data_IF_820748845833
#
_entry.id   IF_820748845833
#
_cell.length_a   1.000
_cell.length_b   1.000
_cell.length_c   1.000
_cell.angle_alpha   90.00
_cell.angle_beta   90.00
_cell.angle_gamma   90.00
#
_symmetry.space_group_name_H-M   'P 1'
#
loop_
_entity.id
_entity.type
_entity.pdbx_description
1 polymer ?
#
# COMPACT_ATOMS: atom_id res chain seq x y z
N UNK A 1 -11.11 4.69 2.34
CA UNK A 1 -11.21 5.18 1.32
C UNK A 1 -12.21 4.73 -0.16
N UNK A 2 -12.08 5.89 -0.64
CA UNK A 2 -13.64 5.04 -1.57
C UNK A 2 -13.45 5.85 -2.96
N UNK A 3 -13.92 5.02 -3.85
CA UNK A 3 -13.62 5.10 -4.99
C UNK A 3 -14.72 6.73 -5.10
N UNK A 4 -14.57 7.71 -5.56
CA UNK A 4 -14.93 8.83 -5.57
C UNK A 4 -15.65 9.08 -6.97
N UNK A 5 -15.00 8.98 -8.21
CA UNK A 5 -15.88 8.43 -9.61
C UNK A 5 -15.22 7.29 -10.08
N UNK A 6 -16.24 7.39 -11.14
CA UNK A 6 -15.60 6.21 -12.43
C UNK A 6 -16.17 6.93 -13.67
N UNK A 7 -15.53 7.45 -14.65
CA UNK A 7 -15.77 8.25 -15.71
C UNK A 7 -14.53 7.44 -16.84
N UNK A 8 -15.13 7.37 -18.19
CA UNK A 8 -14.20 6.89 -19.13
C UNK A 8 -13.19 5.57 -18.84
N UNK A 9 -13.84 4.63 -18.49
CA UNK A 9 -13.05 3.78 -17.98
C UNK A 9 -11.82 4.19 -16.76
N UNK A 10 -11.97 5.19 -16.52
CA UNK A 10 -11.07 5.86 -15.32
C UNK A 10 -11.59 5.28 -13.81
N UNK A 11 -10.51 5.32 -12.99
CA UNK A 11 -11.32 5.09 -11.77
C UNK A 11 -10.69 6.48 -10.76
N UNK A 12 -11.21 7.51 -10.21
CA UNK A 12 -10.57 8.94 -9.49
C UNK A 12 -10.44 7.75 -8.14
N UNK A 13 -9.18 7.94 -6.96
CA UNK A 13 -9.34 7.73 -6.03
C UNK A 13 -8.71 8.79 -5.34
N UNK A 14 -9.54 9.44 -4.02
CA UNK A 14 -8.91 10.48 -3.27
C UNK A 14 -7.89 10.01 -2.46
N UNK A 15 -6.70 10.58 -1.96
CA UNK A 15 -5.63 10.52 -1.70
C UNK A 15 -5.39 11.88 -0.75
N UNK A 16 -5.24 11.37 0.41
CA UNK A 16 -5.00 12.69 1.37
C UNK A 16 -3.95 12.91 1.63
N UNK A 17 -3.42 13.91 1.25
CA UNK A 17 -2.18 14.76 1.47
C UNK A 17 -1.87 15.46 3.10
N UNK A 18 -2.68 15.41 4.31
CA UNK A 18 -2.14 15.88 5.65
C UNK A 18 -2.60 15.05 6.30
N UNK A 19 -2.47 13.48 6.27
CA UNK A 19 -2.93 12.37 7.06
C UNK A 19 -1.94 11.64 6.85
N UNK A 20 -1.10 11.81 8.61
CA UNK A 20 0.35 11.21 9.04
C UNK A 20 0.25 9.73 9.56
N UNK A 21 -1.05 9.82 10.27
CA UNK A 21 -1.57 8.41 11.20
C UNK A 21 -2.39 7.45 10.24
N UNK A 22 -3.05 7.71 9.08
CA UNK A 22 -3.77 6.89 8.51
C UNK A 22 -2.98 5.63 7.96
N UNK A 23 -3.69 5.17 7.32
CA UNK A 23 -2.66 4.01 6.08
C UNK A 23 -2.09 4.61 4.75
N UNK A 24 -2.18 5.72 4.04
CA UNK A 24 -1.63 6.52 3.32
C UNK A 24 -1.01 7.51 3.81
N UNK A 25 0.39 7.87 3.81
CA UNK A 25 1.10 8.70 4.30
C UNK A 25 1.77 9.54 3.05
N UNK A 26 2.72 10.97 3.03
CA UNK A 26 3.53 11.54 2.28
C UNK A 26 4.94 11.44 3.19
N UNK A 27 5.33 10.65 2.56
CA UNK A 27 7.51 10.24 2.65
C UNK A 27 8.02 10.91 1.61
N UNK A 28 9.62 11.39 2.16
CA UNK A 28 10.60 11.68 1.37
C UNK A 28 11.38 10.36 1.17
N UNK A 29 11.88 10.71 0.04
CA UNK A 29 12.64 9.47 -0.50
C UNK A 29 13.82 10.11 -1.53
N UNK A 30 15.11 9.70 -1.04
CA UNK A 30 16.57 10.61 -1.63
C UNK A 30 17.34 9.26 -2.68
N UNK A 31 16.25 7.99 -2.33
CA UNK A 31 16.86 6.95 -3.37
C UNK A 31 16.01 6.33 -3.03
N UNK A 32 16.42 4.87 -4.21
CA UNK A 32 15.44 3.57 -3.89
C UNK A 32 15.95 2.89 -3.05
N UNK A 33 16.75 2.99 -2.02
CA UNK A 33 17.57 2.26 -1.25
C UNK A 33 17.07 2.87 0.24
N UNK A 34 16.39 3.95 0.60
CA UNK A 34 16.58 4.72 1.93
C UNK A 34 15.14 4.25 2.42
N UNK A 35 15.32 4.72 3.43
CA UNK A 35 13.97 4.22 4.38
C UNK A 35 13.59 6.19 4.26
N UNK A 36 12.50 5.88 3.42
CA UNK A 36 11.73 7.33 3.84
C UNK A 36 11.21 8.21 4.92
N UNK A 37 11.14 9.13 5.42
CA UNK A 37 10.87 9.96 6.50
C UNK A 37 9.70 10.28 6.05
N UNK A 38 8.64 10.31 7.11
CA UNK A 38 7.24 11.00 7.01
C UNK A 38 7.37 12.24 6.94
N UNK A 39 6.90 13.07 5.97
CA UNK A 39 7.34 14.44 5.25
C UNK A 39 5.93 15.73 6.33
N UNK A 40 5.72 16.46 6.90
CA UNK A 40 5.28 17.38 7.17
C UNK A 40 3.96 18.79 6.60
N UNK A 41 3.55 18.07 5.51
CA UNK A 41 3.12 18.81 4.26
C UNK A 41 2.48 19.49 3.97
N UNK A 42 2.05 20.14 5.49
CA UNK A 42 1.61 21.51 5.80
C UNK A 42 2.43 22.81 5.97
N UNK A 43 3.69 22.41 6.34
CA UNK A 43 4.80 23.39 6.55
C UNK A 43 5.80 23.15 5.33
N UNK A 44 6.04 21.97 4.91
CA UNK A 44 7.29 21.24 3.79
C UNK A 44 6.57 21.51 2.68
N UNK A 45 7.18 22.44 1.49
CA UNK A 45 6.40 22.47 0.23
C UNK A 45 6.96 21.42 -0.39
N UNK A 46 5.93 20.21 -1.27
CA UNK A 46 6.38 19.35 -2.15
C UNK A 46 7.54 19.42 -3.08
N UNK A 47 8.01 18.15 -3.41
CA UNK A 47 9.28 18.17 -4.25
C UNK A 47 9.35 16.76 -5.10
N UNK A 48 10.09 16.69 -6.07
CA UNK A 48 10.12 15.58 -6.71
C UNK A 48 10.25 14.61 -6.18
N UNK A 49 11.12 14.32 -4.79
CA UNK A 49 10.94 13.37 -3.27
C UNK A 49 10.45 13.07 -2.70
N UNK A 50 9.00 13.48 -2.91
CA UNK A 50 7.83 13.11 -2.22
C UNK A 50 6.86 12.39 -3.13
N UNK A 51 6.58 10.95 -2.09
CA UNK A 51 6.04 9.71 -2.90
C UNK A 51 4.58 9.45 -1.76
N UNK A 52 3.85 8.87 -2.39
CA UNK A 52 3.06 8.26 -1.05
C UNK A 52 3.42 6.60 -0.84
N UNK A 53 2.91 6.58 0.63
CA UNK A 53 3.10 5.07 0.73
C UNK A 53 1.96 4.79 1.01
N UNK A 54 1.44 4.04 0.69
CA UNK A 54 -0.01 3.16 0.92
C UNK A 54 -0.45 1.88 0.86
N UNK A 55 -0.52 2.26 2.07
CA UNK A 55 -0.57 0.42 2.76
C UNK A 55 -1.89 0.05 2.29
N UNK A 56 -2.18 -0.59 1.13
CA UNK A 56 -3.43 -0.97 0.39
C UNK A 56 -3.80 -2.10 1.21
N UNK A 57 -5.41 -2.12 0.62
CA UNK A 57 -5.53 -3.45 1.36
C UNK A 57 -6.87 -4.45 -0.55
N UNK A 58 -7.61 -5.22 0.18
CA UNK A 58 -8.17 -6.47 -0.86
C UNK A 58 -9.37 -6.33 -0.73
N UNK A 59 -9.77 -6.07 0.78
CA UNK A 59 -11.10 -6.94 1.45
C UNK A 59 -11.72 -6.15 2.61
N UNK A 60 -12.94 -5.96 2.66
CA UNK A 60 -13.45 -5.60 4.09
C UNK A 60 -14.33 -6.43 4.75
N UNK A 61 -14.03 -6.27 6.15
CA UNK A 61 -15.47 -7.25 6.77
C UNK A 61 -17.06 -6.75 6.75
N UNK A 62 -17.69 -7.21 6.69
CA UNK A 62 -19.19 -6.93 6.42
C UNK A 62 -19.90 -6.35 7.60
N UNK A 63 -19.37 -6.99 9.24
CA UNK A 63 -19.62 -6.64 9.98
C UNK A 63 -18.84 -4.82 10.59
N UNK A 64 -17.55 -4.63 9.74
CA UNK A 64 -17.45 -3.36 9.87
C UNK A 64 -17.89 -2.52 8.79
N UNK A 65 -19.18 -1.98 9.56
CA UNK A 65 -20.16 -0.92 8.56
C UNK A 65 -19.34 0.36 8.23
N UNK A 66 -18.54 0.86 8.63
CA UNK A 66 -18.19 2.05 8.45
C UNK A 66 -16.71 1.61 7.23
N UNK A 67 -15.99 0.85 7.86
CA UNK A 67 -15.30 0.58 6.12
C UNK A 67 -15.80 0.01 5.13
N UNK A 68 -17.02 -0.54 5.08
CA UNK A 68 -18.23 -0.94 4.05
C UNK A 68 -18.35 -0.28 3.59
N UNK A 69 -19.72 0.82 3.86
CA UNK A 69 -19.55 2.39 3.39
C UNK A 69 -18.44 2.98 2.61
N UNK A 70 -17.36 2.87 2.66
CA UNK A 70 -16.25 3.25 2.07
C UNK A 70 -16.16 2.37 0.50
N UNK A 71 -16.50 1.63 0.53
CA UNK A 71 -16.64 0.20 -1.04
C UNK A 71 -18.33 1.08 -1.75
N UNK A 72 -17.82 0.84 -3.27
CA UNK A 72 -18.74 0.83 -3.83
C UNK A 72 -19.49 -0.24 -4.40
N UNK A 73 -18.96 -1.36 -3.33
CA UNK A 73 -19.31 -2.82 -4.06
C UNK A 73 -19.88 -3.93 -2.65
N UNK A 74 -20.42 -2.94 -1.83
CA UNK A 74 -20.72 -3.14 -0.46
C UNK A 74 -21.64 -4.82 -0.49
N UNK A 75 -22.42 -4.87 -2.02
CA UNK A 75 -23.06 -6.20 -1.61
C UNK A 75 -22.32 -7.44 -2.59
N UNK A 76 -20.87 -7.06 -3.00
CA UNK A 76 -20.33 -8.13 -2.81
C UNK A 76 -19.89 -9.03 -2.29
N UNK A 77 -20.41 -10.50 -1.32
CA UNK A 77 -19.82 -11.00 -0.55
C UNK A 77 -19.19 -12.37 -0.79
N UNK A 78 -18.32 -12.92 -0.04
CA UNK A 78 -17.35 -13.72 0.04
C UNK A 78 -17.21 -14.61 1.01
N UNK A 79 -16.77 -15.70 1.23
CA UNK A 79 -16.13 -15.62 2.73
C UNK A 79 -14.37 -16.70 2.31
N UNK A 80 -13.87 -15.45 3.40
CA UNK A 80 -12.21 -15.15 3.54
C UNK A 80 -12.25 -16.66 4.14
N UNK A 81 -10.63 -16.66 4.10
CA UNK A 81 -9.65 -18.21 4.55
C UNK A 81 -10.06 -17.88 5.79
N UNK A 82 -10.63 -17.05 6.88
CA UNK A 82 -10.59 -16.85 8.21
C UNK A 82 -11.92 -17.18 8.65
N UNK A 83 -12.92 -17.79 7.45
CA UNK A 83 -14.31 -18.37 7.83
C UNK A 83 -15.28 -16.96 7.94
N UNK A 84 -14.90 -15.39 7.56
CA UNK A 84 -15.89 -14.67 8.02
C UNK A 84 -16.57 -14.34 6.49
N UNK A 85 -17.55 -13.40 6.23
CA UNK A 85 -17.89 -12.80 5.19
C UNK A 85 -17.07 -11.61 4.93
N UNK A 86 -16.88 -11.62 3.85
CA UNK A 86 -16.43 -10.21 3.44
C UNK A 86 -16.94 -9.52 1.86
N UNK A 87 -16.48 -8.42 1.84
CA UNK A 87 -16.44 -7.89 0.53
C UNK A 87 -15.31 -7.36 -0.09
N UNK A 88 -15.47 -7.07 -1.63
CA UNK A 88 -14.58 -6.44 -2.30
C UNK A 88 -14.32 -4.89 -1.75
N UNK A 89 -12.74 -4.19 -1.66
CA UNK A 89 -12.77 -3.12 -1.23
C UNK A 89 -11.23 -2.76 -1.71
N UNK A 90 -11.28 -1.73 -2.17
CA UNK A 90 -9.67 -1.35 -2.78
C UNK A 90 -9.09 -2.08 -3.63
N UNK A 91 -8.03 -2.90 -3.53
CA UNK A 91 -7.28 -3.70 -4.91
C UNK A 91 -8.29 -4.24 -5.83
N UNK A 92 -9.18 -5.29 -4.77
CA UNK A 92 -10.17 -6.16 -5.55
C UNK A 92 -11.10 -5.22 -6.32
N UNK A 93 -11.55 -4.37 -5.65
CA UNK A 93 -12.90 -3.34 -6.29
C UNK A 93 -11.97 -2.12 -7.74
N UNK A 94 -10.66 -1.82 -7.74
CA UNK A 94 -10.23 -1.62 -8.75
C UNK A 94 -10.05 -2.86 -10.08
N UNK A 95 -9.52 -4.25 -9.57
CA UNK A 95 -9.43 -5.11 -10.13
C UNK A 95 -10.77 -5.68 -11.01
N UNK A 96 -11.82 -5.55 -10.26
CA UNK A 96 -13.31 -5.61 -10.69
C UNK A 96 -13.60 -4.74 -11.62
N UNK A 97 -13.67 -3.20 -11.38
CA UNK A 97 -14.04 -1.91 -12.51
C UNK A 97 -13.13 -2.79 -13.46
N UNK A 98 -11.73 -3.32 -13.28
CA UNK A 98 -11.45 -2.85 -14.79
C UNK A 98 -11.16 -4.25 -15.78
N UNK A 99 -11.67 -5.22 -14.99
CA UNK A 99 -12.37 -6.32 -15.37
C UNK A 99 -13.77 -6.22 -16.00
N UNK A 100 -14.79 -5.78 -15.56
CA UNK A 100 -16.05 -5.07 -15.60
C UNK A 100 -15.94 -3.74 -17.76
N UNK A 101 -14.51 -2.77 -17.11
CA UNK A 101 -14.54 -2.28 -18.04
C UNK A 101 -13.79 -2.67 -19.93
N UNK A 102 -13.66 -3.81 -19.64
CA UNK A 102 -12.64 -4.40 -20.25
C UNK A 102 -11.17 -4.61 -20.52
N UNK A 103 -10.84 -3.77 -19.76
CA UNK A 103 -9.06 -3.66 -19.46
C UNK A 103 -8.57 -4.99 -19.15
N UNK A 104 -8.75 -5.48 -18.28
CA UNK A 104 -8.56 -6.94 -17.98
C UNK A 104 -9.47 -8.07 -18.08
N UNK A 105 -9.01 -8.74 -19.02
CA UNK A 105 -10.21 -9.81 -19.91
C UNK A 105 -9.98 -11.47 -18.38
N UNK A 106 -11.31 -11.72 -19.02
CA UNK A 106 -11.02 -12.93 -18.09
C UNK A 106 -10.25 -14.22 -18.11
N UNK A 107 -9.70 -14.30 -19.78
CA UNK A 107 -8.17 -15.03 -19.66
C UNK A 107 -7.60 -14.60 -18.56
N UNK A 108 -6.73 -13.42 -18.37
CA UNK A 108 -5.80 -13.14 -17.52
C UNK A 108 -6.50 -13.46 -16.14
N UNK A 109 -7.35 -13.10 -15.42
CA UNK A 109 -8.05 -13.79 -14.29
C UNK A 109 -7.30 -15.23 -13.91
N UNK A 110 -8.53 -16.13 -15.52
CA UNK A 110 -8.34 -17.56 -14.89
C UNK A 110 -6.32 -17.76 -15.27
N UNK A 111 -5.84 -17.00 -15.47
CA UNK A 111 -3.69 -17.16 -15.87
C UNK A 111 -3.66 -17.35 -14.40
N UNK A 112 -4.00 -15.73 -13.92
CA UNK A 112 -3.52 -15.62 -12.79
C UNK A 112 -4.24 -16.29 -11.12
N UNK A 113 -4.98 -17.10 -11.28
CA UNK A 113 -5.79 -18.11 -10.80
C UNK A 113 -5.08 -19.32 -10.97
N UNK A 114 -4.89 -19.96 -11.87
CA UNK A 114 -3.93 -20.92 -12.50
C UNK A 114 -2.45 -20.79 -11.61
N UNK A 115 -1.77 -19.50 -11.63
CA UNK A 115 -1.18 -19.19 -11.09
C UNK A 115 -0.95 -19.66 -9.88
N UNK A 116 -1.62 -19.09 -8.63
CA UNK A 116 -2.36 -18.86 -7.41
C UNK A 116 -2.10 -20.69 -7.33
N UNK A 117 -2.78 -21.38 -7.18
CA UNK A 117 -3.09 -22.67 -7.21
C UNK A 117 -2.30 -23.35 -7.39
N UNK A 118 -1.19 -23.07 -8.30
CA UNK A 118 0.60 -23.76 -8.37
C UNK A 118 1.08 -23.33 -7.60
N UNK A 119 1.48 -22.89 -6.22
CA UNK A 119 2.22 -21.63 -5.51
C UNK A 119 2.01 -23.24 -4.46
N UNK A 120 3.46 -23.17 -3.98
CA UNK A 120 3.70 -24.30 -2.90
C UNK A 120 3.91 -23.25 -1.98
N UNK A 121 3.30 -23.69 -0.60
CA UNK A 121 3.12 -23.00 0.32
C UNK A 121 4.71 -22.69 1.13
N UNK A 122 5.46 -23.70 0.61
CA UNK A 122 7.10 -22.95 1.69
C UNK A 122 7.61 -21.94 0.68
N UNK A 123 6.70 -21.34 0.10
CA UNK A 123 7.48 -20.16 -1.02
C UNK A 123 6.42 -19.08 -0.47
N UNK A 124 5.45 -19.14 0.40
CA UNK A 124 4.68 -18.10 0.82
C UNK A 124 6.09 -16.98 1.79
N UNK A 125 5.35 -15.61 1.59
CA UNK A 125 6.58 -14.82 2.33
C UNK A 125 6.47 -14.98 3.50
N UNK A 126 5.49 -15.26 4.08
CA UNK A 126 5.48 -15.51 5.95
C UNK A 126 5.94 -16.75 6.32
N UNK A 127 5.94 -18.29 5.12
CA UNK A 127 6.88 -18.80 4.97
C UNK A 127 8.34 -18.84 5.33
N UNK A 128 8.99 -18.02 4.33
CA UNK A 128 10.22 -17.87 3.76
C UNK A 128 10.71 -17.13 4.56
N UNK A 129 10.10 -15.25 5.11
CA UNK A 129 10.70 -14.39 5.96
C UNK A 129 10.66 -14.89 7.66
N UNK A 130 11.81 -14.27 8.01
CA UNK A 130 12.06 -14.30 9.65
C UNK A 130 12.45 -13.05 10.04
N UNK A 131 11.85 -12.75 11.62
CA UNK A 131 12.69 -11.59 12.17
C UNK A 131 13.60 -11.88 13.14
N UNK A 132 14.55 -11.53 12.63
CA UNK A 132 16.30 -12.17 13.46
C UNK A 132 16.55 -11.15 14.28
N UNK A 133 16.96 -11.73 15.60
CA UNK A 133 18.19 -11.05 16.26
C UNK A 133 19.31 -11.60 16.65
N UNK A 134 20.24 -10.28 16.70
CA UNK A 134 21.54 -10.66 16.96
C UNK A 134 22.14 -11.00 17.85
N UNK A 135 23.64 -11.71 18.29
CA UNK A 135 24.15 -12.14 18.92
C UNK A 135 23.90 -10.80 20.18
N UNK A 136 23.61 -10.85 21.72
CA UNK A 136 24.16 -9.37 22.23
C UNK A 136 25.47 -9.13 22.36
N UNK A 137 25.72 -7.88 22.48
CA UNK A 137 26.94 -7.42 22.69
C UNK A 137 26.90 -6.67 23.99
N UNK A 138 28.12 -6.66 25.22
CA UNK A 138 27.88 -5.69 26.23
C UNK A 138 28.25 -4.64 25.81
N UNK A 139 27.62 -3.23 26.06
CA UNK A 139 27.47 -1.88 26.11
C UNK A 139 28.19 -1.54 27.26
N UNK A 140 28.62 -0.48 27.62
CA UNK A 140 28.04 0.80 28.74
C UNK A 140 28.01 2.19 27.97
N UNK A 141 26.91 2.41 28.79
CA UNK A 141 26.07 3.61 28.77
C UNK A 141 25.70 5.00 29.48
N UNK A 142 26.38 5.70 29.88
CA UNK A 142 26.73 6.34 31.30
C UNK A 142 26.89 5.88 32.45
N UNK A 143 27.73 4.64 32.78
CA UNK A 143 28.40 4.06 33.56
C UNK A 143 27.40 2.97 33.85
N UNK A 144 26.39 2.37 33.19
CA UNK A 144 25.43 1.26 33.30
C UNK A 144 26.03 0.49 31.86
N UNK A 145 25.87 -1.07 32.42
CA UNK A 145 26.40 -1.84 31.78
C UNK A 145 25.32 -2.23 30.84
N UNK A 146 24.69 -2.55 29.87
CA UNK A 146 23.86 -3.33 29.03
C UNK A 146 24.27 -4.34 27.91
N UNK A 147 23.45 -5.12 27.12
CA UNK A 147 23.44 -6.03 26.58
C UNK A 147 22.45 -5.64 25.23
N UNK A 148 23.39 -5.17 24.34
CA UNK A 148 22.80 -4.61 22.91
C UNK A 148 22.87 -5.29 21.77
N UNK A 149 21.51 -5.67 21.46
CA UNK A 149 21.23 -6.50 20.30
C UNK A 149 19.91 -5.68 19.32
N UNK A 150 20.50 -5.94 18.09
CA UNK A 150 19.71 -5.80 16.87
C UNK A 150 18.26 -6.73 16.24
N UNK A 151 17.33 -6.14 16.39
CA UNK A 151 16.24 -6.68 15.41
C UNK A 151 16.26 -6.33 14.09
N UNK A 152 15.80 -7.30 13.36
CA UNK A 152 16.47 -7.10 12.32
C UNK A 152 15.16 -7.82 11.13
N UNK A 153 14.65 -6.42 10.75
CA UNK A 153 13.19 -6.75 9.72
C UNK A 153 13.48 -6.89 8.26
N UNK A 154 12.84 -8.37 7.67
CA UNK A 154 13.22 -8.19 6.07
C UNK A 154 12.01 -7.36 5.65
N UNK A 155 12.89 -6.64 4.20
CA UNK A 155 12.03 -6.02 3.44
C UNK A 155 11.97 -6.02 1.72
N UNK A 156 11.15 -6.68 1.14
CA UNK A 156 11.07 -7.00 -0.08
C UNK A 156 10.49 -6.03 -0.72
N UNK A 157 11.00 -5.07 -1.75
CA UNK A 157 10.62 -4.28 -3.10
C UNK A 157 10.71 -4.80 -4.13
N UNK A 158 10.14 -4.71 -4.76
CA UNK A 158 9.41 -4.89 -6.21
C UNK A 158 9.55 -3.83 -6.74
N UNK A 159 10.05 -3.51 -7.95
CA UNK A 159 9.36 -2.74 -9.10
C UNK A 159 8.93 -2.97 -10.51
N UNK A 160 7.51 -1.66 -10.68
CA UNK A 160 6.92 -1.55 -11.62
C UNK A 160 7.56 -0.38 -12.61
N UNK A 161 8.04 -1.20 -14.18
CA UNK A 161 8.16 -0.32 -14.86
C UNK A 161 9.08 0.85 -14.65
N UNK A 162 9.49 1.92 -15.07
CA UNK A 162 10.72 3.09 -14.85
C UNK A 162 10.55 3.37 -13.49
N UNK A 163 11.57 3.26 -12.52
CA UNK A 163 11.47 3.42 -11.00
C UNK A 163 10.75 4.29 -10.38
N UNK A 164 9.76 4.84 -10.73
CA UNK A 164 8.55 5.91 -9.71
C UNK A 164 7.82 5.07 -8.95
N UNK A 165 7.29 3.71 -9.46
CA UNK A 165 6.48 3.18 -8.87
C UNK A 165 6.73 1.86 -8.05
N UNK A 166 6.70 1.84 -7.02
CA UNK A 166 7.16 0.18 -6.50
C UNK A 166 6.12 -0.57 -5.33
N UNK A 167 6.30 -1.48 -4.97
CA UNK A 167 5.75 -2.32 -3.86
C UNK A 167 7.10 -2.43 -2.90
N UNK A 168 6.36 -2.03 -1.90
CA UNK A 168 7.34 -2.71 -0.56
C UNK A 168 6.15 -3.72 0.62
N UNK A 169 6.94 -4.85 0.66
CA UNK A 169 6.85 -5.79 1.77
C UNK A 169 7.10 -6.05 2.88
N UNK A 170 7.24 -5.28 3.90
CA UNK A 170 7.51 -5.21 5.39
C UNK A 170 7.34 -6.27 6.43
N UNK A 171 8.40 -7.78 6.67
CA UNK A 171 7.97 -8.90 7.54
C UNK A 171 7.53 -7.89 9.20
N UNK A 172 6.53 -8.24 9.79
CA UNK A 172 6.06 -7.27 11.15
C UNK A 172 5.66 -8.88 12.13
N UNK A 173 5.97 -8.43 13.38
CA UNK A 173 5.17 -9.49 14.31
C UNK A 173 3.81 -9.59 13.85
N UNK A 174 3.34 -10.49 14.06
CA UNK A 174 1.50 -10.72 14.41
C UNK A 174 1.15 -10.28 15.87
N UNK A 175 0.54 -8.96 15.52
CA UNK A 175 -0.12 -8.45 16.59
C UNK A 175 -1.26 -9.52 17.34
N UNK A 176 -0.90 -10.02 18.04
CA UNK A 176 -1.41 -10.67 19.36
C UNK A 176 -1.75 -12.72 18.84
N UNK A 177 -1.13 -12.67 18.01
CA UNK A 177 -0.96 -14.13 18.01
C UNK A 177 0.79 -14.49 17.50
N UNK A 178 0.74 -14.92 17.03
CA UNK A 178 2.68 -16.18 17.16
C UNK A 178 2.40 -15.82 15.48
N UNK A 179 3.88 -15.67 15.23
CA UNK A 179 4.26 -15.71 13.63
C UNK A 179 4.46 -14.10 13.55
N UNK A 180 4.64 -14.00 11.93
CA UNK A 180 5.29 -13.06 11.00
C UNK A 180 3.85 -12.71 10.20
N UNK A 181 3.57 -11.38 9.67
CA UNK A 181 3.03 -10.51 8.63
C UNK A 181 3.33 -9.97 7.68
N UNK A 182 3.15 -10.35 6.91
CA UNK A 182 3.99 -9.03 5.38
C UNK A 182 2.70 -8.19 5.60
N UNK A 183 3.53 -6.72 5.46
CA UNK A 183 2.47 -5.60 4.95
C UNK A 183 2.92 -5.07 4.20
N UNK A 184 2.16 -5.21 2.62
CA UNK A 184 2.25 -4.42 1.60
C UNK A 184 1.93 -2.85 1.36
N UNK A 185 2.82 -2.55 0.89
CA UNK A 185 2.61 -1.04 0.67
C UNK A 185 2.92 -0.53 -1.21
N UNK A 186 2.32 -0.03 -1.62
CA UNK A 186 2.26 0.72 -2.46
C UNK A 186 2.88 2.29 -2.62
N UNK A 187 3.96 2.20 -3.14
CA UNK A 187 4.60 3.50 -3.13
C UNK A 187 4.79 4.20 -4.60
N UNK A 188 4.39 5.50 -4.98
CA UNK A 188 4.43 6.15 -5.93
C UNK A 188 4.70 7.83 -5.98
N UNK A 189 5.23 8.11 -6.43
CA UNK A 189 5.36 10.12 -6.23
C UNK A 189 4.45 10.80 -6.74
N UNK A 190 4.37 11.69 -5.99
CA UNK A 190 3.16 13.05 -5.72
C UNK A 190 2.97 13.32 -7.14
N UNK A 191 3.98 13.52 -7.84
CA UNK A 191 3.59 13.43 -9.31
C UNK A 191 2.29 13.05 -10.47
N UNK A 192 2.50 11.27 -9.63
CA UNK A 192 1.52 10.29 -10.21
C UNK A 192 -0.38 11.03 -9.73
N UNK A 193 -0.11 12.31 -9.11
CA UNK A 193 -1.83 12.80 -8.53
C UNK A 193 -2.27 13.48 -9.21
N UNK A 194 -3.45 14.09 -9.74
CA UNK A 194 -3.75 15.41 -10.19
C UNK A 194 -4.32 16.32 -8.64
N UNK A 195 -3.66 17.36 -8.28
CA UNK A 195 -4.44 17.91 -7.63
C UNK A 195 -6.00 18.26 -8.01
N UNK A 196 -6.78 19.12 -7.20
CA UNK A 196 -8.17 19.77 -7.46
C UNK A 196 -7.88 21.09 -8.78
N UNK A 197 -8.64 21.02 -9.55
CA UNK A 197 -8.69 22.19 -10.49
C UNK A 197 -7.63 22.60 -10.88
N UNK A 198 -6.67 21.52 -11.27
CA UNK A 198 -5.47 21.23 -11.74
C UNK A 198 -4.82 22.13 -11.08
N UNK A 199 -4.24 22.26 -10.05
CA UNK A 199 -3.51 22.83 -9.31
C UNK A 199 -2.09 22.21 -9.12
N UNK A 200 -0.46 22.80 -9.41
CA UNK A 200 0.34 22.12 -9.45
C UNK A 200 0.80 21.61 -8.14
N UNK A 201 1.16 20.05 -8.01
CA UNK A 201 1.13 19.76 -6.16
C UNK A 201 2.51 20.59 -6.06
N UNK A 202 3.68 20.30 -6.20
CA UNK A 202 5.10 20.84 -6.53
C UNK A 202 5.11 22.30 -6.12
N UNK A 203 6.10 22.74 -5.21
CA UNK A 203 6.43 23.76 -4.86
C UNK A 203 5.53 24.69 -4.21
N UNK A 204 4.37 24.03 -3.50
CA UNK A 204 3.67 23.95 -2.36
C UNK A 204 3.68 23.42 -1.22
N UNK A 205 3.04 24.03 -0.44
CA UNK A 205 2.60 23.04 1.08
C UNK A 205 1.01 22.96 0.69
N UNK A 206 0.91 21.73 1.63
CA UNK A 206 -0.55 21.24 1.49
C UNK A 206 -1.92 22.03 2.38
N UNK A 207 -2.86 22.29 1.74
CA UNK A 207 -3.71 22.74 2.57
C UNK A 207 -4.54 21.86 3.37
N UNK A 208 -5.50 22.53 4.38
CA UNK A 208 -6.00 21.81 5.20
C UNK A 208 -6.96 20.80 4.92
N UNK A 209 -7.38 19.63 5.42
CA UNK A 209 -7.67 18.52 4.77
C UNK A 209 -7.83 17.97 3.64
N UNK A 210 -6.27 19.27 2.31
CA UNK A 210 -6.27 18.03 1.08
C UNK A 210 -6.36 16.97 0.86
N UNK A 211 -6.66 16.65 -0.56
CA UNK A 211 -6.50 15.48 -0.87
C UNK A 211 -6.10 15.67 -2.63
N UNK A 212 -5.98 14.86 -2.88
CA UNK A 212 -5.50 14.30 -5.11
C UNK A 212 -5.74 13.36 -5.21
N UNK A 213 -6.08 13.17 -6.77
CA UNK A 213 -6.63 12.22 -7.12
C UNK A 213 -5.49 11.30 -7.48
N UNK A 214 -5.43 9.90 -7.48
CA UNK A 214 -5.19 9.05 -8.25
C UNK A 214 -6.00 8.43 -9.17
N UNK A 215 -5.38 8.42 -10.70
CA UNK A 215 -6.48 8.29 -11.42
C UNK A 215 -6.53 7.04 -12.36
N UNK A 216 -6.35 6.03 -11.95
CA UNK A 216 -5.72 4.73 -12.83
C UNK A 216 -7.35 4.53 -14.16
N UNK A 217 -5.96 3.74 -14.97
CA UNK A 217 -6.53 3.73 -16.27
C UNK A 217 -5.86 2.44 -16.88
N UNK A 218 -6.12 2.31 -18.22
CA UNK A 218 -5.25 1.14 -18.84
C UNK A 218 -4.09 1.12 -18.90
N UNK A 219 -3.13 2.00 -19.07
CA UNK A 219 -1.75 2.61 -18.82
C UNK A 219 -1.51 1.95 -17.38
N UNK A 220 -2.31 1.67 -16.31
CA UNK A 220 -2.00 1.03 -15.15
C UNK A 220 -2.22 -0.50 -15.06
N UNK A 221 -2.38 -1.07 -16.08
CA UNK A 221 -2.80 -2.22 -16.16
C UNK A 221 -1.12 -3.43 -16.18
N UNK A 222 -0.02 -3.01 -17.22
CA UNK A 222 1.09 -3.67 -17.37
C UNK A 222 2.20 -2.17 -16.80
N UNK A 223 2.43 -2.24 -16.01
CA UNK A 223 3.96 -1.63 -15.42
C UNK A 223 5.01 -2.39 -15.85
N UNK A 224 5.31 -3.15 -16.97
CA UNK A 224 6.07 -3.89 -17.27
C UNK A 224 7.64 -2.81 -17.13
#
# INVERSE_FOLDING_TARGET
MKIDKIEQDKIFIRIPLTTQSGKIRVKEHNSFYEYGPPTATRQIAFTQKHYIEWQIGYDVDISNKEKLALSSLQESHFISANGKTKALYKLSEYLFYFVQNGIINAQEIKDLLVFLENINAKDFIDSTFRIERTHPVERKLLGIDFYESQVKYPLLLHKFGNFDILVEIVIKEKQRAIGVQPMLYICFPITQLRALDNKILLNRVAESKEFAYLILDSKHKILS
#
